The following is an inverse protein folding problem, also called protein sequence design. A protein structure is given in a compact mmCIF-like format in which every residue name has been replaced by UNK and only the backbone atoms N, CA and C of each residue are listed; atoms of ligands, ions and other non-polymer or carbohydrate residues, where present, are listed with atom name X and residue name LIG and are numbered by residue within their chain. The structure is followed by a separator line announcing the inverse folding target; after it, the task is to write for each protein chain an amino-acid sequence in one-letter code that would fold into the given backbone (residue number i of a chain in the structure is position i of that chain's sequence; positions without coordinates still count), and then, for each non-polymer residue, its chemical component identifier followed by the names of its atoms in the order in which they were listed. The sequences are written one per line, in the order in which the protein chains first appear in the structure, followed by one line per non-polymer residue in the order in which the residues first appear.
data_IF_956208740898
#
_entry.id   IF_956208740898
#
_cell.length_a   1.000
_cell.length_b   1.000
_cell.length_c   1.000
_cell.angle_alpha   90.00
_cell.angle_beta   90.00
_cell.angle_gamma   90.00
#
_symmetry.space_group_name_H-M   'P 1'
#
loop_
_entity.id
_entity.type
_entity.pdbx_description
1 polymer ?
#
# COMPACT_ATOMS: atom_id res chain seq x y z
N UNK A 1 -12.85 36.22 -24.18
CA UNK A 1 -12.66 37.20 -22.63
C UNK A 1 -13.83 35.80 -22.88
N UNK A 2 -13.33 34.54 -22.05
CA UNK A 2 -14.22 33.78 -21.00
C UNK A 2 -12.83 33.16 -20.20
N UNK A 3 -12.90 33.70 -19.21
CA UNK A 3 -12.32 33.19 -17.56
C UNK A 3 -12.85 31.96 -17.26
N UNK A 4 -11.37 31.11 -16.82
CA UNK A 4 -12.20 29.52 -16.47
C UNK A 4 -12.43 29.49 -15.11
N UNK A 5 -13.17 28.86 -14.14
CA UNK A 5 -13.14 29.02 -12.97
C UNK A 5 -12.76 27.59 -12.41
N UNK A 6 -11.30 27.45 -12.21
CA UNK A 6 -10.79 26.64 -11.75
C UNK A 6 -9.85 26.51 -11.11
N UNK A 7 -9.81 27.21 -9.93
CA UNK A 7 -8.68 26.90 -8.60
C UNK A 7 -9.07 27.47 -7.64
N UNK A 8 -9.88 26.63 -6.67
CA UNK A 8 -10.60 27.07 -5.04
C UNK A 8 -10.62 25.57 -4.93
N UNK A 9 -9.78 24.80 -4.34
CA UNK A 9 -10.32 23.68 -3.84
C UNK A 9 -8.77 22.75 -2.70
N UNK A 10 -8.06 23.53 -2.25
CA UNK A 10 -7.31 23.69 -1.09
C UNK A 10 -6.85 24.30 -0.64
N UNK A 11 -7.39 25.55 -0.13
CA UNK A 11 -7.08 26.91 0.20
C UNK A 11 -7.73 26.54 2.04
N UNK A 12 -7.31 25.96 3.11
CA UNK A 12 -7.62 26.14 4.86
C UNK A 12 -6.36 26.21 5.39
N UNK A 13 -5.73 27.04 5.41
CA UNK A 13 -4.72 28.08 6.34
C UNK A 13 -5.77 28.09 7.63
N UNK A 14 -5.05 27.33 8.24
CA UNK A 14 -5.12 27.47 9.97
C UNK A 14 -4.09 27.81 10.43
N UNK A 15 -3.82 29.08 10.60
CA UNK A 15 -2.64 29.70 10.88
C UNK A 15 -2.47 29.29 13.20
N UNK A 16 -2.81 28.51 13.35
CA UNK A 16 -2.77 28.73 14.45
C UNK A 16 -1.61 27.33 15.37
N UNK A 17 -1.08 26.88 14.57
CA UNK A 17 0.44 26.11 15.11
C UNK A 17 1.85 26.44 14.60
N UNK A 18 2.00 27.36 14.84
CA UNK A 18 3.92 28.32 15.35
C UNK A 18 4.42 27.38 17.15
N UNK A 19 5.36 26.63 17.01
CA UNK A 19 6.09 26.13 18.00
C UNK A 19 5.23 24.81 18.52
N UNK A 20 6.14 23.47 18.23
CA UNK A 20 6.75 22.53 18.83
C UNK A 20 7.37 21.71 17.61
N UNK A 21 8.15 21.78 17.34
CA UNK A 21 9.01 21.07 16.51
C UNK A 21 9.60 20.02 17.28
N UNK A 22 9.06 18.68 18.08
CA UNK A 22 8.90 17.88 18.63
C UNK A 22 10.26 16.66 17.93
N UNK A 23 11.81 16.90 17.68
CA UNK A 23 11.73 15.55 16.75
C UNK A 23 11.74 14.59 17.46
N UNK A 24 10.79 14.18 16.76
CA UNK A 24 10.27 12.66 17.36
C UNK A 24 11.35 11.63 17.08
N UNK A 25 12.39 10.70 18.10
CA UNK A 25 13.61 9.95 17.36
C UNK A 25 13.06 9.34 16.93
N UNK A 26 13.91 9.07 15.88
CA UNK A 26 13.45 8.15 14.08
C UNK A 26 12.90 6.65 14.94
N UNK A 27 12.01 5.83 14.12
CA UNK A 27 11.23 5.11 15.06
C UNK A 27 12.44 3.74 15.13
N UNK A 28 12.59 3.28 16.37
CA UNK A 28 13.50 2.17 16.73
C UNK A 28 12.58 1.12 15.44
N UNK A 29 13.96 0.04 15.18
CA UNK A 29 13.74 -1.01 14.50
C UNK A 29 12.16 -1.83 15.12
N UNK A 30 10.87 -1.92 14.55
CA UNK A 30 10.05 -2.07 15.33
C UNK A 30 8.85 -1.63 15.79
N UNK A 31 9.03 -0.33 15.29
CA UNK A 31 7.69 0.28 15.71
C UNK A 31 7.44 1.11 14.18
N UNK A 32 7.72 0.47 13.02
CA UNK A 32 7.60 1.34 11.42
C UNK A 32 6.15 0.65 11.35
N UNK A 33 5.00 1.56 10.99
CA UNK A 33 3.56 1.21 10.55
C UNK A 33 3.79 1.75 9.18
N UNK A 34 3.23 0.43 8.81
CA UNK A 34 2.67 0.68 6.68
C UNK A 34 1.24 0.87 6.87
N UNK A 35 0.71 1.22 5.99
CA UNK A 35 -0.50 1.06 5.58
C UNK A 35 -0.80 0.97 4.02
N UNK A 36 -2.09 0.02 3.95
CA UNK A 36 -2.40 -0.51 2.37
C UNK A 36 -3.70 -0.22 2.56
N UNK A 37 -3.93 0.82 1.37
CA UNK A 37 -4.72 1.34 0.72
C UNK A 37 -5.59 0.90 -0.38
N UNK A 38 -6.92 0.59 -1.08
CA UNK A 38 -7.71 0.25 -1.91
C UNK A 38 -8.42 1.63 -2.72
N UNK A 39 -7.92 2.02 -3.42
CA UNK A 39 -9.13 3.21 -4.08
C UNK A 39 -10.32 3.17 -4.64
N UNK A 40 -10.70 2.17 -5.11
CA UNK A 40 -11.97 1.38 -5.62
C UNK A 40 -12.44 2.20 -6.04
N UNK A 41 -13.82 2.95 -6.25
CA UNK A 41 -14.67 3.58 -6.87
C UNK A 41 -14.94 5.14 -6.28
N UNK A 42 -13.86 5.52 -5.08
CA UNK A 42 -14.09 6.79 -4.54
C UNK A 42 -13.57 7.77 -5.23
N UNK A 43 -14.26 9.15 -5.72
CA UNK A 43 -13.54 10.71 -5.53
C UNK A 43 -12.19 11.12 -5.22
N UNK A 44 -11.33 11.43 -6.41
CA UNK A 44 -9.99 11.65 -5.82
C UNK A 44 -9.74 12.40 -4.65
N UNK A 45 -10.80 13.12 -4.15
CA UNK A 45 -10.79 14.18 -3.02
C UNK A 45 -11.35 13.39 -1.73
N UNK A 46 -11.49 12.28 -1.48
CA UNK A 46 -12.84 11.45 -0.51
C UNK A 46 -11.15 10.85 -0.67
N UNK A 47 -10.48 10.30 -1.51
CA UNK A 47 -9.31 9.57 -1.44
C UNK A 47 -7.69 10.25 -0.85
N UNK A 48 -8.07 11.42 -0.84
CA UNK A 48 -7.00 12.19 -0.53
C UNK A 48 -6.88 12.61 0.89
N UNK A 49 -8.84 12.59 0.94
CA UNK A 49 -9.19 13.16 2.55
C UNK A 49 -8.74 11.91 3.27
N UNK A 50 -9.00 10.87 3.01
CA UNK A 50 -8.65 9.42 3.53
C UNK A 50 -7.45 9.24 4.25
N UNK A 51 -6.33 9.39 2.75
CA UNK A 51 -5.03 9.45 3.68
C UNK A 51 -4.45 10.58 4.08
N UNK A 52 -4.88 11.32 4.49
CA UNK A 52 -4.59 12.67 5.10
C UNK A 52 -5.17 12.00 6.90
N UNK A 53 -6.01 11.71 6.63
CA UNK A 53 -6.99 11.63 7.97
C UNK A 53 -6.46 10.00 8.46
N UNK A 54 -5.73 9.07 7.69
CA UNK A 54 -4.79 8.20 8.62
C UNK A 54 -3.21 8.85 8.76
N UNK A 55 -3.11 9.82 8.58
CA UNK A 55 -1.64 10.53 9.16
C UNK A 55 -0.37 9.65 7.89
N UNK A 56 -0.94 9.67 6.71
CA UNK A 56 0.11 8.59 5.71
C UNK A 56 0.31 10.39 4.71
N UNK A 57 1.53 10.39 4.38
CA UNK A 57 2.01 11.03 3.38
C UNK A 57 2.93 10.97 2.04
N UNK A 58 2.85 9.20 1.92
CA UNK A 58 3.36 8.69 0.86
C UNK A 58 2.50 7.46 0.38
N UNK A 59 2.20 7.29 -0.72
CA UNK A 59 1.25 6.66 -2.10
C UNK A 59 2.68 5.68 -2.95
N UNK A 60 2.52 4.57 -2.30
CA UNK A 60 3.45 3.21 -3.22
C UNK A 60 2.82 2.63 -4.22
N UNK A 61 2.28 3.14 -5.43
CA UNK A 61 1.39 2.22 -6.21
C UNK A 61 2.11 0.87 -6.96
N UNK A 62 1.16 0.02 -6.48
CA UNK A 62 1.51 -1.34 -6.68
C UNK A 62 0.64 -2.30 -7.67
N UNK A 63 -0.07 -1.39 -8.55
CA UNK A 63 -1.22 -1.72 -9.59
C UNK A 63 0.13 -2.03 -10.75
N UNK A 64 -0.50 -3.02 -11.56
CA UNK A 64 0.29 -3.95 -12.64
C UNK A 64 -0.04 -2.90 -13.81
N UNK A 65 -1.44 -2.25 -13.93
CA UNK A 65 -2.09 -1.16 -14.59
C UNK A 65 -2.45 -0.27 -13.97
N UNK A 66 -1.88 0.83 -13.92
CA UNK A 66 -2.47 2.35 -13.33
C UNK A 66 -3.44 2.98 -14.05
N UNK A 67 -4.41 2.30 -15.28
CA UNK A 67 -5.11 3.09 -15.81
C UNK A 67 -6.53 2.65 -15.57
N UNK A 68 -7.15 3.16 -15.69
CA UNK A 68 -8.86 3.59 -15.60
C UNK A 68 -9.53 4.35 -16.34
N UNK A 69 -10.58 4.04 -17.06
CA UNK A 69 -11.39 4.78 -18.11
C UNK A 69 -12.53 5.02 -17.38
N UNK A 70 -12.86 4.54 -16.36
CA UNK A 70 -13.95 4.49 -15.66
C UNK A 70 -13.56 5.50 -14.30
N UNK A 71 -12.44 6.03 -14.23
CA UNK A 71 -12.06 6.34 -13.17
C UNK A 71 -10.50 7.13 -13.34
N UNK A 72 -10.62 7.98 -14.11
CA UNK A 72 -9.71 8.42 -14.97
C UNK A 72 -8.40 9.40 -13.77
N UNK A 73 -8.91 9.82 -12.59
CA UNK A 73 -8.48 10.32 -11.44
C UNK A 73 -7.46 9.44 -10.90
N UNK A 74 -7.78 8.27 -11.25
CA UNK A 74 -6.35 7.33 -10.09
C UNK A 74 -5.96 6.48 -11.51
N UNK A 75 -5.51 7.11 -12.10
CA UNK A 75 -4.42 7.26 -13.31
C UNK A 75 -3.62 7.44 -13.04
N UNK A 76 -2.33 7.03 -13.28
CA UNK A 76 -0.73 6.95 -12.77
C UNK A 76 -0.11 8.31 -12.99
N UNK A 77 -0.57 8.92 -13.74
CA UNK A 77 -0.24 10.28 -14.57
C UNK A 77 -0.81 11.46 -13.72
N UNK A 78 -2.01 11.02 -13.36
CA UNK A 78 -2.84 12.04 -12.66
C UNK A 78 -2.93 12.20 -11.17
N UNK A 79 -2.44 10.56 -10.93
CA UNK A 79 -2.02 10.66 -9.56
C UNK A 79 -0.62 11.32 -8.86
N UNK A 80 0.45 11.25 -9.82
CA UNK A 80 1.96 11.86 -10.05
C UNK A 80 1.76 13.31 -9.44
N UNK A 81 0.89 13.71 -10.62
CA UNK A 81 0.60 15.40 -10.84
C UNK A 81 -0.73 15.99 -9.45
N UNK A 82 -1.07 15.04 -8.75
CA UNK A 82 -2.47 16.05 -8.34
C UNK A 82 -1.63 15.59 -6.62
N UNK A 83 -1.39 14.43 -6.20
CA UNK A 83 -1.64 13.87 -5.09
C UNK A 83 -0.07 15.25 -3.91
N UNK A 84 0.91 15.00 -5.20
CA UNK A 84 1.51 16.45 -4.34
C UNK A 84 0.55 17.95 -3.95
N UNK A 85 0.18 18.20 -4.78
CA UNK A 85 -0.82 19.20 -4.42
C UNK A 85 -1.34 19.16 -3.14
N UNK A 86 -1.44 17.98 -2.97
CA UNK A 86 -2.34 18.05 -1.35
C UNK A 86 -1.41 17.50 -0.52
N UNK A 87 0.09 17.73 -0.51
CA UNK A 87 1.13 16.99 0.42
C UNK A 87 1.33 15.40 0.79
N UNK A 88 0.83 14.81 -0.22
CA UNK A 88 1.39 13.40 -0.95
C UNK A 88 1.91 13.01 -1.77
N UNK A 89 2.98 12.52 -1.21
CA UNK A 89 4.20 12.01 -2.60
C UNK A 89 3.51 10.95 -3.28
N UNK A 90 4.33 10.75 -4.34
CA UNK A 90 3.68 9.27 -5.57
C UNK A 90 4.56 8.56 -6.17
N UNK A 91 4.89 7.44 -5.92
CA UNK A 91 5.73 6.50 -6.32
C UNK A 91 4.68 5.21 -6.56
N UNK A 92 6.13 4.71 -7.79
CA UNK A 92 5.00 3.07 -8.37
C UNK A 92 6.83 1.79 -8.25
N UNK A 93 6.08 0.89 -6.95
CA UNK A 93 7.10 -0.09 -7.13
C UNK A 93 6.44 -1.32 -8.36
N UNK A 94 7.47 -1.63 -9.27
CA UNK A 94 7.07 -2.95 -10.18
C UNK A 94 6.98 -3.80 -9.30
N UNK A 95 8.10 -4.09 -8.46
CA UNK A 95 8.62 -5.29 -7.81
C UNK A 95 7.08 -5.78 -6.76
N UNK A 96 6.41 -5.23 -6.50
CA UNK A 96 5.14 -5.66 -5.62
C UNK A 96 3.79 -5.59 -6.83
N UNK A 97 4.01 -5.06 -8.05
CA UNK A 97 2.91 -5.01 -8.47
C UNK A 97 2.00 -6.62 -8.81
N UNK A 98 1.13 -6.83 -8.52
CA UNK A 98 0.23 -8.06 -8.98
C UNK A 98 0.13 -8.51 -10.21
N UNK A 99 -0.82 -9.31 -10.59
CA UNK A 99 -1.09 -10.21 -11.87
C UNK A 99 0.70 -10.48 -12.48
N UNK A 100 0.94 -11.46 -11.57
CA UNK A 100 2.13 -12.44 -12.03
C UNK A 100 1.89 -13.54 -12.76
N UNK A 101 2.70 -14.33 -13.48
CA UNK A 101 3.06 -15.29 -14.29
C UNK A 101 2.88 -16.30 -14.05
N UNK A 102 2.84 -17.61 -14.17
CA UNK A 102 2.88 -19.01 -13.10
C UNK A 102 4.42 -19.07 -13.11
N UNK A 103 4.68 -19.17 -11.92
CA UNK A 103 6.63 -19.76 -11.87
C UNK A 103 6.87 -21.14 -12.20
N UNK A 104 8.11 -21.41 -12.93
CA UNK A 104 8.47 -22.55 -13.42
C UNK A 104 9.60 -23.03 -12.19
N UNK A 105 10.22 -22.20 -11.56
CA UNK A 105 11.37 -22.50 -10.22
C UNK A 105 10.81 -22.32 -9.14
N UNK A 106 9.38 -22.71 -8.66
CA UNK A 106 8.79 -22.53 -7.21
C UNK A 106 8.08 -24.21 -7.62
N UNK A 107 8.24 -25.07 -6.91
CA UNK A 107 7.46 -26.01 -6.85
C UNK A 107 6.05 -25.83 -6.28
N UNK A 108 4.88 -26.30 -6.83
CA UNK A 108 3.62 -25.94 -6.48
C UNK A 108 3.35 -26.48 -4.90
N UNK A 109 3.51 -27.17 -4.21
CA UNK A 109 3.80 -27.51 -2.99
C UNK A 109 4.10 -26.37 -1.58
N UNK A 110 4.95 -25.51 -2.11
CA UNK A 110 5.37 -24.14 -1.43
C UNK A 110 4.24 -23.45 -1.12
N UNK A 111 3.15 -23.39 -1.79
CA UNK A 111 2.43 -22.53 -1.95
C UNK A 111 1.25 -22.74 -2.54
N UNK A 112 0.67 -23.47 -1.94
CA UNK A 112 -0.14 -24.93 -2.11
C UNK A 112 -1.74 -24.48 -0.91
N UNK A 113 -1.40 -23.83 -0.43
CA UNK A 113 -3.01 -23.32 0.10
C UNK A 113 -3.49 -22.50 -0.73
N UNK A 114 -2.78 -21.56 -1.26
CA UNK A 114 -3.26 -20.43 -2.25
C UNK A 114 -4.62 -21.62 -3.14
N UNK A 115 -5.63 -21.78 -2.91
CA UNK A 115 -6.68 -22.29 -4.33
C UNK A 115 -6.61 -21.38 -5.66
N UNK A 116 -6.87 -20.09 -5.27
CA UNK A 116 -6.83 -19.10 -6.50
C UNK A 116 -5.38 -18.61 -7.30
N UNK A 117 -5.22 -19.00 -8.24
CA UNK A 117 -4.48 -19.45 -9.10
C UNK A 117 -3.35 -17.85 -9.49
N UNK A 118 -4.31 -17.29 -9.06
CA UNK A 118 -3.68 -15.29 -8.93
C UNK A 118 -2.74 -15.26 -7.47
N UNK A 119 -3.49 -15.58 -6.62
CA UNK A 119 -2.66 -15.35 -5.74
C UNK A 119 -1.66 -16.75 -5.46
N UNK A 120 -1.59 -17.60 -5.50
CA UNK A 120 -0.55 -18.49 -6.18
C UNK A 120 0.67 -18.03 -6.48
N UNK A 121 0.44 -17.86 -7.76
CA UNK A 121 1.19 -16.72 -8.75
C UNK A 121 2.13 -15.50 -7.68
N UNK A 122 1.38 -15.30 -7.06
CA UNK A 122 1.97 -13.92 -6.57
C UNK A 122 2.91 -14.34 -5.47
N UNK A 123 2.34 -15.17 -4.79
CA UNK A 123 3.19 -15.98 -3.59
C UNK A 123 4.03 -16.42 -3.83
N UNK A 124 4.03 -17.34 -5.10
CA UNK A 124 5.94 -17.61 -5.80
C UNK A 124 6.75 -16.57 -6.31
N UNK A 125 5.98 -15.31 -7.07
CA UNK A 125 6.72 -13.98 -7.10
C UNK A 125 7.48 -13.30 -6.11
N UNK A 126 6.47 -13.41 -4.88
CA UNK A 126 7.28 -13.15 -3.58
C UNK A 126 8.49 -13.77 -3.01
N UNK A 127 8.96 -15.09 -3.32
CA UNK A 127 10.13 -15.20 -3.10
C UNK A 127 11.36 -15.18 -3.86
N UNK A 128 11.24 -14.28 -5.01
CA UNK A 128 12.20 -13.97 -5.72
C UNK A 128 12.92 -12.26 -5.39
N UNK A 129 14.20 -12.54 -6.01
CA UNK A 129 14.97 -11.58 -5.16
C UNK A 129 14.36 -9.87 -5.93
N UNK A 130 13.32 -9.43 -7.09
CA UNK A 130 12.61 -8.79 -7.67
C UNK A 130 11.74 -8.35 -6.23
N UNK A 131 10.60 -9.23 -5.92
CA UNK A 131 10.23 -8.66 -4.58
C UNK A 131 10.79 -8.56 -3.40
N UNK A 132 11.53 -9.13 -2.82
CA UNK A 132 12.71 -8.82 -1.58
C UNK A 132 13.45 -7.60 -1.58
N UNK A 133 13.47 -7.38 -2.74
CA UNK A 133 14.29 -5.77 -2.91
C UNK A 133 13.21 -4.76 -2.97
N UNK A 134 11.92 -4.90 -3.97
CA UNK A 134 10.92 -4.03 -3.48
C UNK A 134 10.63 -3.92 -2.15
N UNK A 135 10.50 -5.14 -1.52
CA UNK A 135 9.94 -4.95 -0.11
C UNK A 135 11.09 -3.96 0.95
N UNK A 136 12.08 -4.03 0.91
CA UNK A 136 13.25 -3.94 1.58
C UNK A 136 13.38 -1.92 1.14
N UNK A 137 12.97 -1.80 0.10
CA UNK A 137 12.95 -0.36 -0.44
C UNK A 137 11.64 0.05 0.22
N UNK A 138 10.58 -0.49 0.05
CA UNK A 138 9.21 0.00 0.44
C UNK A 138 9.41 0.52 2.32
N UNK A 139 9.84 -0.63 3.37
CA UNK A 139 10.59 -0.26 4.41
C UNK A 139 11.33 0.96 4.44
N UNK A 140 12.59 0.85 3.55
CA UNK A 140 13.56 2.02 3.98
C UNK A 140 12.62 2.93 3.54
N UNK A 141 11.74 3.30 2.66
CA UNK A 141 10.84 4.63 2.45
C UNK A 141 9.98 4.82 3.63
N UNK A 142 9.28 3.88 4.27
CA UNK A 142 8.56 3.99 5.13
C UNK A 142 9.12 4.46 6.58
N UNK A 143 10.71 4.11 6.66
CA UNK A 143 11.24 4.49 7.86
C UNK A 143 11.16 5.88 7.69
N UNK A 144 11.22 6.78 7.08
CA UNK A 144 11.10 7.92 6.43
C UNK A 144 10.22 8.81 6.32
N UNK A 145 8.88 8.33 6.03
CA UNK A 145 8.23 8.85 5.62
C UNK A 145 6.55 7.97 5.59
N UNK A 146 5.59 8.24 6.36
CA UNK A 146 4.09 7.41 6.74
C UNK A 146 4.20 7.61 5.41
N UNK A 147 3.96 5.70 4.99
CA UNK A 147 3.50 5.41 3.43
C UNK A 147 2.51 4.28 3.62
N UNK A 148 1.67 4.09 2.67
CA UNK A 148 0.66 3.30 1.80
C UNK A 148 1.21 2.79 0.70
N UNK A 149 1.10 1.69 0.55
CA UNK A 149 0.59 0.60 -0.43
C UNK A 149 -0.82 0.63 -1.11
N UNK A 150 -1.16 1.23 -2.20
CA UNK A 150 -2.13 1.68 -2.72
C UNK A 150 -2.60 0.61 -3.99
N UNK A 151 -3.43 -0.01 -3.80
CA UNK A 151 -4.38 -0.81 -5.28
C UNK A 151 -4.99 -0.37 -5.92
N UNK A 152 -5.77 -1.02 -6.74
CA UNK A 152 -7.44 -0.30 -7.51
C UNK A 152 -8.25 -1.67 -6.44
N UNK A 153 -7.90 -2.35 -6.07
CA UNK A 153 -9.28 -3.17 -5.44
C UNK A 153 -9.93 -2.80 -3.32
N UNK A 154 -10.69 -2.81 -3.48
CA UNK A 154 -10.99 -2.01 -2.00
C UNK A 154 -10.98 -2.82 -0.53
N UNK A 155 -11.34 -4.21 -0.93
CA UNK A 155 -11.13 -4.85 0.20
C UNK A 155 -9.66 -5.87 -0.08
N UNK A 156 -8.97 -5.79 1.31
CA UNK A 156 -7.48 -5.93 0.71
C UNK A 156 -7.62 -7.69 0.81
N UNK A 157 -8.13 -8.60 1.88
CA UNK A 157 -8.40 -9.52 1.18
C UNK A 157 -8.97 -10.44 0.11
N UNK A 158 -9.30 -9.42 -1.14
CA UNK A 158 -9.46 -9.81 -2.08
C UNK A 158 -8.06 -9.28 -3.03
N UNK A 159 -7.39 -8.53 -2.80
CA UNK A 159 -5.99 -8.14 -3.55
C UNK A 159 -4.81 -8.69 -3.05
N UNK A 160 -3.28 -8.38 -3.69
CA UNK A 160 -2.24 -9.39 -3.48
C UNK A 160 -1.58 -8.36 -2.18
N UNK A 161 -2.08 -7.37 -2.05
CA UNK A 161 -1.39 -6.29 -0.79
C UNK A 161 -1.57 -7.07 0.42
N UNK A 162 -2.49 -8.27 0.61
CA UNK A 162 -2.68 -9.61 1.51
C UNK A 162 -1.22 -9.89 2.06
N UNK A 163 -0.66 -10.42 0.62
CA UNK A 163 0.42 -11.31 0.87
C UNK A 163 1.51 -10.32 1.15
N UNK A 164 1.77 -9.24 0.19
CA UNK A 164 2.76 -7.47 0.72
C UNK A 164 2.60 -7.63 2.27
N UNK A 165 1.47 -7.20 3.03
CA UNK A 165 1.34 -7.43 4.19
C UNK A 165 2.11 -8.74 5.09
N UNK A 166 2.03 -10.01 4.33
CA UNK A 166 2.62 -11.27 5.53
C UNK A 166 3.72 -10.96 5.57
N UNK A 167 4.33 -10.33 3.85
CA UNK A 167 5.92 -10.10 3.79
C UNK A 167 6.75 -8.96 5.24
N UNK A 168 5.89 -7.62 5.01
CA UNK A 168 6.01 -7.01 6.20
C UNK A 168 6.02 -7.57 7.56
N UNK A 169 4.98 -8.36 8.20
CA UNK A 169 4.69 -8.80 9.39
C UNK A 169 5.56 -10.02 9.73
N UNK A 170 6.33 -10.15 8.30
CA UNK A 170 7.52 -11.48 8.78
C UNK A 170 9.06 -10.59 8.90
N UNK A 171 9.27 -9.55 7.91
CA UNK A 171 9.83 -8.56 8.83
C UNK A 171 10.13 -8.05 10.06
N UNK A 172 8.91 -7.72 11.13
CA UNK A 172 8.91 -7.53 12.09
C UNK A 172 8.12 -5.95 12.63
N UNK A 173 7.18 -5.75 10.83
CA UNK A 173 6.57 -4.18 10.73
C UNK A 173 4.97 -4.37 10.71
N UNK A 174 4.79 -3.08 11.32
CA UNK A 174 3.16 -3.00 12.10
C UNK A 174 2.38 -2.49 10.66
N UNK A 175 1.51 -3.70 10.58
CA UNK A 175 0.68 -3.16 8.80
C UNK A 175 -0.98 -3.13 9.42
N UNK A 176 -1.04 -1.61 8.77
CA UNK A 176 -2.21 -1.49 9.24
C UNK A 176 -3.39 -1.55 7.55
N UNK A 177 -4.57 -1.79 7.11
CA UNK A 177 -5.19 -1.78 6.19
C UNK A 177 -6.05 -0.75 6.21
N UNK A 178 -6.06 0.15 5.34
CA UNK A 178 -7.23 1.63 5.60
C UNK A 178 -8.40 1.56 4.43
N UNK A 179 -9.62 1.02 5.32
CA UNK A 179 -10.94 0.56 4.51
C UNK A 179 -11.87 1.32 4.81
N UNK A 180 -11.47 3.04 4.54
CA UNK A 180 -12.49 4.14 4.89
C UNK A 180 -12.50 5.15 5.45
N UNK A 181 -13.17 6.41 5.78
CA UNK A 181 -13.19 7.72 6.20
C UNK A 181 -14.47 7.29 7.26
N UNK A 182 -14.35 7.72 8.31
CA UNK A 182 -15.61 7.77 9.79
C UNK A 182 -15.26 8.95 10.08
N UNK A 183 -16.44 9.22 11.31
CA UNK A 183 -16.30 10.54 11.87
C UNK A 183 -15.14 10.73 13.02
N UNK A 184 -14.68 9.56 13.14
CA UNK A 184 -13.54 9.81 13.97
C UNK A 184 -11.98 9.96 13.64
N UNK A 185 -12.11 10.19 11.61
CA UNK A 185 -10.78 9.69 10.64
C UNK A 185 -10.84 8.71 9.99
N UNK A 186 -9.56 8.18 9.52
CA UNK A 186 -9.60 6.85 8.96
C UNK A 186 -9.86 5.89 9.89
N UNK A 187 -10.46 5.12 9.07
CA UNK A 187 -10.87 3.18 9.51
C UNK A 187 -10.03 2.56 9.30
N UNK A 188 -9.08 1.62 10.18
CA UNK A 188 -7.85 1.07 9.73
C UNK A 188 -8.36 -0.55 10.83
N UNK A 189 -7.89 -1.35 9.95
CA UNK A 189 -8.06 -2.60 10.50
C UNK A 189 -6.17 -2.77 10.73
N UNK A 190 -6.11 -3.88 11.55
CA UNK A 190 -4.60 -4.36 11.87
C UNK A 190 -4.41 -5.38 10.95
N UNK A 191 -3.25 -5.78 10.07
CA UNK A 191 -3.25 -7.23 9.53
C UNK A 191 -3.01 -7.82 10.64
N UNK A 192 -2.75 -8.90 9.97
CA UNK A 192 -2.50 -10.56 10.99
C UNK A 192 -2.28 -11.00 9.51
N UNK A 193 -1.05 -12.31 10.22
CA UNK A 193 -0.70 -13.16 8.79
C UNK A 193 -1.89 -13.97 8.52
N UNK A 194 -1.57 -14.45 7.33
CA UNK A 194 -2.72 -15.00 6.34
C UNK A 194 -2.89 -16.65 6.92
N UNK A 195 -3.94 -17.44 6.85
CA UNK A 195 -3.80 -18.38 7.48
C UNK A 195 -3.29 -19.19 6.20
N UNK A 196 -2.37 -20.58 7.10
CA UNK A 196 -1.57 -21.10 6.63
C UNK A 196 -0.27 -20.59 6.19
N UNK A 197 0.01 -18.96 6.34
CA UNK A 197 1.46 -18.48 6.42
C UNK A 197 2.36 -18.89 7.28
N UNK A 198 3.48 -19.57 6.56
CA UNK A 198 4.22 -20.16 7.42
C UNK A 198 5.74 -18.87 7.07
N UNK A 199 6.21 -18.39 7.99
CA UNK A 199 7.61 -17.42 8.13
C UNK A 199 8.93 -18.46 8.34
N UNK A 200 9.22 -18.36 7.27
CA UNK A 200 10.97 -19.33 7.00
C UNK A 200 12.00 -18.79 7.88
N UNK A 201 13.06 -18.84 8.30
CA UNK A 201 14.53 -18.12 8.99
C UNK A 201 15.07 -17.12 7.68
N UNK A 202 14.66 -17.74 6.90
CA UNK A 202 15.03 -16.53 5.74
C UNK A 202 14.06 -15.30 5.79
N UNK A 203 13.16 -14.91 6.21
CA UNK A 203 12.08 -13.64 6.46
C UNK A 203 11.10 -14.16 5.48
N UNK A 204 11.23 -15.10 4.24
CA UNK A 204 10.18 -15.04 3.11
C UNK A 204 8.72 -16.17 3.60
N UNK A 205 8.07 -15.51 3.15
CA UNK A 205 6.48 -16.45 3.93
C UNK A 205 6.02 -17.53 2.68
N UNK A 206 5.49 -18.41 3.05
CA UNK A 206 5.25 -19.76 2.35
C UNK A 206 3.79 -19.79 2.73
N UNK A 207 3.13 -20.54 1.80
CA UNK A 207 1.92 -21.30 2.38
C UNK A 207 1.53 -22.30 1.72
N UNK A 208 2.10 -23.28 2.57
CA UNK A 208 2.19 -24.87 2.08
C UNK A 208 0.77 -25.23 1.83
N UNK A 209 0.35 -26.46 1.50
CA UNK A 209 -0.91 -26.91 1.54
C UNK A 209 -1.11 -27.83 3.16
N UNK A 210 -2.19 -27.65 3.31
CA UNK A 210 -2.55 -28.03 5.01
C UNK A 210 -3.14 -29.15 4.66
N UNK A 211 -2.70 -30.51 5.26
CA UNK A 211 -2.37 -31.61 5.42
C UNK A 211 -3.99 -32.01 6.64
#
# INVERSE_FOLDING_TARGET
MLTSPDMEACFFYDTRHLLYTIQRPGPSIGDMRIFTVGHSNLEFEDFAEMIKAAGVTSIVDVRKLPGSRKYPWFNGDHLAEHLPTCGITYSRSEGLTGRRNVSHSVPFEVNGNWRNRSFHNYADHALGEEFSDAISQLRANAAETPTAIMCAEAVWWRCHRRIIADHLIAHGDEVGHIMGLGAAGAKVSEATLNDGAVIGNDLLVRYPEQS
#
